data_IF_093297807283
#
_entry.id   IF_093297807283
#
_cell.length_a   1.000
_cell.length_b   1.000
_cell.length_c   1.000
_cell.angle_alpha   90.00
_cell.angle_beta   90.00
_cell.angle_gamma   90.00
#
_symmetry.space_group_name_H-M   'P 1'
#
loop_
_entity.id
_entity.type
_entity.pdbx_description
1 polymer ?
#
# COMPACT_ATOMS: atom_id res chain seq x y z
N UNK A 1 16.03 7.35 -7.63
CA UNK A 1 17.04 6.37 -8.23
C UNK A 1 16.90 5.51 -9.19
N UNK A 2 17.13 5.88 -11.29
CA UNK A 2 17.20 5.46 -12.14
C UNK A 2 17.72 4.24 -12.03
N UNK A 3 17.04 3.09 -12.07
CA UNK A 3 17.66 1.52 -11.95
C UNK A 3 18.00 1.30 -13.72
N UNK A 4 16.88 1.56 -14.93
CA UNK A 4 17.07 1.09 -16.10
C UNK A 4 17.03 2.57 -16.72
N UNK A 5 17.90 2.53 -17.71
CA UNK A 5 17.87 3.12 -18.86
C UNK A 5 18.58 2.66 -20.29
N UNK A 6 17.58 2.51 -21.42
CA UNK A 6 17.66 1.86 -22.67
C UNK A 6 16.84 2.67 -23.73
N UNK A 7 17.43 2.55 -25.03
CA UNK A 7 16.93 2.64 -26.18
C UNK A 7 16.83 2.37 -27.00
N UNK A 8 15.51 2.48 -28.45
CA UNK A 8 15.99 1.72 -29.46
C UNK A 8 15.09 0.10 -28.94
N UNK A 9 15.60 -0.95 -29.84
CA UNK A 9 15.18 -2.37 -29.92
C UNK A 9 15.93 -2.99 -28.56
N UNK A 10 16.93 -2.49 -27.59
CA UNK A 10 17.02 -2.59 -25.83
C UNK A 10 15.70 -2.36 -25.17
N UNK A 11 14.77 -1.10 -25.20
CA UNK A 11 13.79 -0.74 -24.93
C UNK A 11 12.68 -1.91 -24.93
N UNK A 12 12.96 -2.20 -26.40
CA UNK A 12 11.83 -3.38 -26.96
C UNK A 12 11.92 -4.83 -25.75
N UNK A 13 13.08 -5.06 -26.06
CA UNK A 13 13.52 -6.38 -24.88
C UNK A 13 13.11 -5.90 -23.67
N UNK A 14 13.85 -4.71 -22.96
CA UNK A 14 13.03 -4.55 -21.56
C UNK A 14 11.91 -4.88 -21.15
N UNK A 15 11.26 -4.07 -22.02
CA UNK A 15 9.86 -4.07 -22.37
C UNK A 15 8.83 -5.04 -22.29
N UNK A 16 9.62 -5.85 -22.88
CA UNK A 16 9.20 -7.94 -22.88
C UNK A 16 9.05 -8.50 -21.51
N UNK A 17 10.79 -8.21 -21.19
CA UNK A 17 11.05 -8.83 -20.02
C UNK A 17 10.18 -8.44 -18.81
N UNK A 18 10.06 -6.88 -18.48
CA UNK A 18 9.33 -6.63 -17.67
C UNK A 18 7.47 -7.06 -17.18
N UNK A 19 7.19 -7.51 -18.76
CA UNK A 19 6.07 -7.84 -18.83
C UNK A 19 5.97 -9.39 -18.17
N UNK A 20 7.16 -10.24 -18.63
CA UNK A 20 7.02 -11.49 -18.19
C UNK A 20 7.45 -12.00 -16.36
N UNK A 21 7.69 -10.87 -15.96
CA UNK A 21 8.24 -10.78 -14.84
C UNK A 21 6.95 -9.87 -13.84
N UNK A 22 6.06 -9.44 -14.04
CA UNK A 22 4.90 -8.77 -13.82
C UNK A 22 5.18 -7.50 -13.46
N UNK A 23 6.22 -6.46 -13.70
CA UNK A 23 6.45 -5.13 -13.62
C UNK A 23 5.48 -4.32 -14.42
N UNK A 24 4.71 -3.11 -13.84
CA UNK A 24 3.88 -2.69 -13.91
C UNK A 24 4.70 -1.23 -15.15
N UNK A 25 4.33 -1.37 -16.51
CA UNK A 25 4.61 -0.49 -17.62
C UNK A 25 4.11 0.45 -18.34
N UNK A 26 4.12 2.05 -17.84
CA UNK A 26 3.51 3.15 -18.09
C UNK A 26 4.36 3.88 -18.78
N UNK A 27 3.38 4.28 -20.30
CA UNK A 27 3.55 5.28 -21.18
C UNK A 27 3.55 6.15 -21.06
N UNK A 28 4.39 7.32 -20.40
CA UNK A 28 3.94 8.47 -20.39
C UNK A 28 5.46 8.71 -20.86
N UNK A 29 5.16 9.29 -22.08
CA UNK A 29 6.43 9.87 -23.71
C UNK A 29 7.03 11.15 -23.06
N UNK A 30 6.08 12.04 -21.95
CA UNK A 30 6.73 13.41 -22.11
C UNK A 30 7.96 13.57 -20.53
N UNK A 31 7.82 12.81 -19.50
CA UNK A 31 8.31 12.27 -18.77
C UNK A 31 9.36 11.27 -19.12
N UNK A 32 8.90 10.22 -19.88
CA UNK A 32 10.38 9.22 -20.69
C UNK A 32 11.23 10.40 -20.82
N UNK A 33 10.98 11.44 -21.93
CA UNK A 33 12.04 12.19 -22.47
C UNK A 33 12.71 13.00 -21.54
N UNK A 34 12.31 13.42 -20.78
CA UNK A 34 12.75 14.62 -19.99
C UNK A 34 13.77 13.54 -19.16
N UNK A 35 13.63 12.74 -18.29
CA UNK A 35 14.42 11.81 -17.71
C UNK A 35 15.40 11.25 -18.39
N UNK A 36 15.16 10.76 -20.12
CA UNK A 36 16.06 10.38 -20.83
C UNK A 36 17.28 11.54 -20.97
N UNK A 37 16.86 12.55 -21.62
CA UNK A 37 17.49 13.71 -21.41
C UNK A 37 18.87 14.04 -20.10
N UNK A 38 18.13 13.86 -18.93
CA UNK A 38 18.45 14.40 -17.87
C UNK A 38 19.36 13.93 -16.80
N UNK A 39 18.61 12.69 -16.93
CA UNK A 39 19.58 11.56 -16.10
C UNK A 39 20.73 9.93 -16.65
N UNK A 40 21.42 9.65 -16.34
CA UNK A 40 22.41 8.63 -16.53
C UNK A 40 22.02 7.36 -15.47
N UNK A 41 21.82 5.99 -15.87
CA UNK A 41 21.68 4.65 -15.02
C UNK A 41 22.85 5.10 -13.72
N UNK A 42 21.50 4.95 -12.62
CA UNK A 42 21.93 4.95 -11.46
C UNK A 42 22.23 6.16 -11.05
N UNK A 43 21.98 7.12 -11.34
CA UNK A 43 21.20 8.91 -11.14
C UNK A 43 20.28 8.98 -10.23
N UNK A 44 20.35 9.79 -9.16
CA UNK A 44 19.20 10.04 -8.09
C UNK A 44 18.58 10.97 -9.18
N UNK A 45 16.93 10.74 -9.14
CA UNK A 45 16.00 11.64 -10.10
C UNK A 45 16.20 13.29 -9.04
N UNK A 46 16.35 14.23 -9.87
CA UNK A 46 16.40 15.91 -9.98
C UNK A 46 15.38 15.94 -8.83
N UNK A 47 15.11 17.23 -8.31
CA UNK A 47 14.16 17.68 -7.69
C UNK A 47 13.25 18.55 -8.95
N UNK A 48 13.58 18.75 -10.31
CA UNK A 48 12.59 19.47 -11.25
C UNK A 48 11.79 18.06 -11.74
N UNK A 49 12.15 17.08 -11.45
CA UNK A 49 11.38 15.74 -11.92
C UNK A 49 10.81 14.62 -10.69
N UNK A 50 11.18 15.35 -9.66
CA UNK A 50 10.90 14.03 -8.44
C UNK A 50 9.06 14.21 -8.04
N UNK A 51 8.73 15.53 -8.15
CA UNK A 51 7.10 15.72 -8.04
C UNK A 51 6.44 14.68 -9.30
N UNK A 52 6.35 14.78 -10.16
CA UNK A 52 6.17 14.23 -11.34
C UNK A 52 6.37 12.85 -10.77
N UNK A 53 7.57 12.33 -10.46
CA UNK A 53 7.87 10.52 -10.47
C UNK A 53 6.88 10.46 -9.12
N UNK A 54 6.96 11.02 -7.86
CA UNK A 54 5.73 11.02 -7.08
C UNK A 54 4.81 10.61 -7.14
N UNK A 55 4.50 11.50 -7.93
CA UNK A 55 2.94 11.50 -8.46
C UNK A 55 2.46 10.15 -8.80
N UNK A 56 3.26 10.22 -9.83
CA UNK A 56 3.49 8.89 -10.46
C UNK A 56 3.57 7.26 -9.70
N UNK A 57 3.76 6.95 -8.77
CA UNK A 57 4.75 6.10 -7.76
C UNK A 57 2.93 5.58 -7.03
N UNK A 58 2.86 7.41 -6.27
CA UNK A 58 1.01 7.67 -6.06
C UNK A 58 0.21 6.78 -6.38
N UNK A 59 -0.10 7.37 -7.45
CA UNK A 59 -1.02 6.81 -8.14
C UNK A 59 -0.95 5.15 -8.81
N UNK A 60 0.40 4.85 -8.78
CA UNK A 60 0.66 3.31 -9.10
C UNK A 60 0.00 2.39 -7.68
N UNK A 61 0.30 3.36 -6.60
CA UNK A 61 -0.05 2.56 -4.84
C UNK A 61 -1.63 2.62 -5.09
N UNK A 62 -2.28 3.40 -5.07
CA UNK A 62 -3.90 3.57 -5.71
C UNK A 62 -4.41 2.70 -6.15
N UNK A 63 -3.88 2.51 -7.75
CA UNK A 63 -4.33 1.49 -9.06
C UNK A 63 -4.52 0.19 -7.92
N UNK A 64 -2.87 0.01 -7.96
CA UNK A 64 -2.75 -1.53 -7.08
C UNK A 64 -3.94 -1.77 -5.63
N UNK A 65 -3.99 -0.87 -5.22
CA UNK A 65 -4.89 -1.21 -4.73
C UNK A 65 -6.33 -1.52 -4.76
N UNK A 66 -6.87 -0.69 -5.29
CA UNK A 66 -8.12 -0.43 -5.93
C UNK A 66 -8.44 -1.58 -6.46
N UNK A 67 -6.96 -2.58 -7.28
CA UNK A 67 -7.12 -3.92 -7.72
C UNK A 67 -7.11 -5.29 -7.00
N UNK A 68 -6.93 -4.74 -5.48
CA UNK A 68 -6.84 -5.85 -5.07
C UNK A 68 -8.66 -6.26 -4.21
N UNK A 69 -8.81 -7.15 -3.98
CA UNK A 69 -10.55 -7.73 -3.48
C UNK A 69 -10.21 -7.43 -2.13
N UNK A 70 -11.33 -6.60 -1.66
CA UNK A 70 -11.53 -6.32 -0.49
C UNK A 70 -11.19 -6.70 0.45
N UNK A 71 -10.24 -7.41 1.29
CA UNK A 71 -10.24 -8.68 2.71
C UNK A 71 -11.46 -8.19 3.59
N UNK A 72 -12.60 -8.73 3.23
CA UNK A 72 -13.44 -8.38 4.68
C UNK A 72 -13.12 -8.52 5.77
N UNK A 73 -12.30 -7.78 6.23
CA UNK A 73 -12.15 -7.49 7.77
C UNK A 73 -12.97 -7.97 8.30
N UNK A 74 -13.14 -9.23 8.77
CA UNK A 74 -13.57 -9.85 9.73
C UNK A 74 -13.22 -9.26 10.80
N UNK A 75 -14.42 -7.91 11.17
CA UNK A 75 -14.57 -7.54 11.88
C UNK A 75 -15.49 -8.40 13.07
N UNK A 76 -14.52 -9.12 13.92
CA UNK A 76 -15.22 -10.76 14.71
C UNK A 76 -15.68 -9.77 16.04
N UNK A 77 -16.99 -9.29 16.15
CA UNK A 77 -18.19 -8.93 16.79
C UNK A 77 -17.93 -9.30 17.99
N UNK A 78 -16.85 -9.09 19.15
CA UNK A 78 -16.72 -9.03 20.49
C UNK A 78 -16.88 -7.79 21.17
N UNK A 79 -17.60 -7.18 20.53
CA UNK A 79 -18.28 -6.17 22.01
C UNK A 79 -19.29 -7.06 22.63
N UNK A 80 -18.20 -7.92 23.74
CA UNK A 80 -19.31 -8.36 24.50
C UNK A 80 -19.88 -7.66 25.58
N UNK A 81 -21.31 -7.64 25.62
CA UNK A 81 -22.72 -7.20 26.04
C UNK A 81 -22.45 -7.90 27.35
N UNK A 82 -22.18 -6.91 28.49
CA UNK A 82 -22.07 -7.39 30.31
C UNK A 82 -23.96 -7.14 29.70
N UNK A 83 -24.72 -7.95 30.06
CA UNK A 83 -25.88 -8.00 30.50
C UNK A 83 -25.65 -8.75 31.82
N UNK A 84 -26.28 -7.97 32.84
CA UNK A 84 -26.36 -8.40 34.37
C UNK A 84 -26.77 -9.12 35.02
N UNK A 85 -26.09 -9.82 36.00
CA UNK A 85 -26.64 -10.58 37.04
C UNK A 85 -27.33 -10.31 38.26
N UNK A 86 -27.97 -9.71 38.22
CA UNK A 86 -28.71 -9.42 39.58
C UNK A 86 -29.15 -10.13 40.58
N UNK A 87 -28.09 -10.70 41.38
CA UNK A 87 -28.07 -11.28 42.19
C UNK A 87 -28.22 -10.98 44.18
N UNK A 88 -29.53 -10.69 43.84
CA UNK A 88 -30.26 -10.89 45.68
C UNK A 88 -29.36 -10.09 47.01
N UNK A 89 -29.49 -9.44 47.21
CA UNK A 89 -29.12 -9.04 48.39
C UNK A 89 -30.32 -9.98 49.72
N UNK A 90 -29.29 -11.03 49.89
CA UNK A 90 -29.74 -12.07 51.24
C UNK A 90 -29.42 -11.33 52.67
N UNK A 91 -29.96 -10.41 53.27
CA UNK A 91 -29.77 -10.02 54.79
C UNK A 91 -30.40 -11.19 55.34
N UNK A 92 -29.00 -12.34 56.12
CA UNK A 92 -29.49 -12.85 57.79
C UNK A 92 -28.67 -12.23 58.64
N UNK A 93 -29.27 -11.84 59.31
CA UNK A 93 -29.17 -11.31 61.01
C UNK A 93 -28.88 -12.73 61.38
N UNK A 94 -27.93 -12.64 62.81
CA UNK A 94 -27.80 -13.50 63.81
C UNK A 94 -26.79 -14.32 64.42
N UNK A 95 -26.08 -13.56 64.78
CA UNK A 95 -25.23 -13.90 66.36
C UNK A 95 -25.08 -15.11 66.17
N UNK A 96 -23.59 -15.65 66.65
CA UNK A 96 -22.63 -15.69 68.16
C UNK A 96 -21.64 -15.97 68.30
N UNK A 97 -21.26 -15.02 69.48
CA UNK A 97 -20.08 -15.47 70.63
C UNK A 97 -18.64 -16.48 69.91
N UNK A 98 -17.22 -16.49 69.87
CA UNK A 98 -16.70 -16.70 71.20
C UNK A 98 -15.30 -15.47 70.88
#
# INVERSE_FOLDING_TARGET
MISVRVTNEVALGVRKYAKEIGIPIITDKKLARKNYATHRRYDYVNFENIDEILRLLLWLEDVENAGQPVQDEQLSSEDKFIEGEDTKIENKDDNLKN
#
